data_IF_770214017217
#
_entry.id   IF_770214017217
#
_cell.length_a   1.000
_cell.length_b   1.000
_cell.length_c   1.000
_cell.angle_alpha   90.00
_cell.angle_beta   90.00
_cell.angle_gamma   90.00
#
_symmetry.space_group_name_H-M   'P 1'
#
loop_
_entity.id
_entity.type
_entity.pdbx_description
1 polymer ?
#
# COMPACT_ATOMS: atom_id res chain seq x y z
N UNK A 1 3.47 7.03 -19.01
CA UNK A 1 4.00 7.80 -17.25
C UNK A 1 5.68 8.14 -17.69
N UNK A 2 5.72 9.26 -17.56
CA UNK A 2 7.32 9.41 -17.23
C UNK A 2 7.48 9.35 -15.92
N UNK A 3 8.63 8.68 -15.63
CA UNK A 3 8.78 8.03 -14.52
C UNK A 3 10.81 8.96 -14.31
N UNK A 4 10.60 9.34 -13.19
CA UNK A 4 11.91 10.06 -12.86
C UNK A 4 12.34 9.92 -11.22
N UNK A 5 13.77 9.43 -11.32
CA UNK A 5 14.44 9.19 -9.81
C UNK A 5 14.83 10.39 -9.36
N UNK A 6 14.51 10.25 -7.73
CA UNK A 6 15.05 11.25 -7.09
C UNK A 6 16.10 11.69 -7.04
N UNK A 7 17.35 10.93 -7.40
CA UNK A 7 18.75 11.69 -7.61
C UNK A 7 18.78 12.58 -8.68
N UNK A 8 18.02 12.44 -9.44
CA UNK A 8 18.01 13.23 -10.78
C UNK A 8 17.35 14.41 -10.53
N UNK A 9 16.28 14.74 -9.44
CA UNK A 9 15.92 15.88 -8.92
C UNK A 9 17.09 16.51 -8.20
N UNK A 10 16.71 18.77 -8.64
CA UNK A 10 17.49 19.08 -8.39
C UNK A 10 17.59 19.24 -6.35
N UNK A 11 18.42 18.98 -5.74
CA UNK A 11 19.42 18.88 -4.70
C UNK A 11 18.10 19.55 -3.70
N UNK A 12 17.52 21.12 -4.11
CA UNK A 12 16.47 21.58 -3.30
C UNK A 12 15.05 20.65 -2.89
N UNK A 13 14.63 20.38 -4.29
CA UNK A 13 13.99 19.46 -4.51
C UNK A 13 13.89 18.28 -3.45
N UNK A 14 14.96 17.52 -3.91
CA UNK A 14 15.05 16.33 -3.31
C UNK A 14 15.26 16.31 -1.26
N UNK A 15 15.76 17.68 -0.87
CA UNK A 15 15.46 17.84 0.30
C UNK A 15 14.08 18.24 0.76
N UNK A 16 13.37 19.16 -0.08
CA UNK A 16 11.83 18.98 0.33
C UNK A 16 10.97 17.85 0.21
N UNK A 17 11.60 16.64 -0.19
CA UNK A 17 10.89 15.15 -0.16
C UNK A 17 11.59 14.51 0.54
N UNK A 18 12.46 14.56 1.17
CA UNK A 18 12.89 14.31 2.48
C UNK A 18 12.37 14.53 3.92
N UNK A 19 11.82 15.55 3.62
CA UNK A 19 11.51 16.55 4.87
C UNK A 19 10.06 15.95 4.84
N UNK A 20 9.08 15.98 3.71
CA UNK A 20 7.66 15.63 4.18
C UNK A 20 7.79 14.01 4.04
N UNK A 21 8.90 12.80 3.30
CA UNK A 21 8.81 11.48 4.33
C UNK A 21 9.18 11.49 5.21
N UNK A 22 9.82 11.98 6.11
CA UNK A 22 10.64 11.95 7.64
C UNK A 22 9.49 12.41 8.54
N UNK A 23 8.87 13.57 7.98
CA UNK A 23 7.59 14.24 8.76
C UNK A 23 6.32 13.05 8.78
N UNK A 24 6.39 12.43 7.97
CA UNK A 24 5.02 11.65 7.11
C UNK A 24 3.95 12.90 7.13
N UNK A 25 4.18 13.66 6.78
CA UNK A 25 3.02 14.98 6.24
C UNK A 25 3.30 15.48 4.84
N UNK A 26 1.89 15.87 4.50
CA UNK A 26 1.98 16.11 3.06
C UNK A 26 2.24 17.74 2.60
N UNK A 27 3.11 18.53 2.24
CA UNK A 27 3.87 19.51 1.67
C UNK A 27 2.85 19.81 0.49
N UNK A 28 2.18 21.12 0.57
CA UNK A 28 2.16 22.22 0.00
C UNK A 28 2.79 23.40 -0.58
N UNK A 29 3.36 23.07 -1.93
CA UNK A 29 4.02 24.81 -2.54
C UNK A 29 2.72 25.42 -3.28
N UNK A 30 2.66 26.52 -2.57
CA UNK A 30 2.37 28.18 -3.03
C UNK A 30 3.03 28.65 -4.00
N UNK A 31 2.68 29.06 -4.83
CA UNK A 31 2.91 30.12 -5.62
C UNK A 31 1.79 31.27 -5.96
N UNK A 32 1.99 32.78 -5.30
CA UNK A 32 1.55 33.34 -5.72
C UNK A 32 -0.07 33.67 -5.31
N UNK A 33 0.19 32.73 -3.62
CA UNK A 33 -1.11 32.83 -2.91
C UNK A 33 -2.06 31.53 -3.33
N UNK A 34 -1.52 30.26 -4.42
CA UNK A 34 -2.57 29.52 -5.05
C UNK A 34 -1.63 28.40 -4.90
N UNK A 35 -2.42 27.23 -4.39
CA UNK A 35 -1.94 25.86 -4.54
C UNK A 35 -1.31 25.53 -5.65
N UNK A 36 -0.12 25.56 -6.27
CA UNK A 36 0.45 24.79 -7.17
C UNK A 36 1.39 23.11 -7.82
N UNK A 37 1.62 22.89 -6.28
CA UNK A 37 2.21 21.58 -6.00
C UNK A 37 1.59 20.73 -4.97
N UNK A 38 1.57 19.55 -4.61
CA UNK A 38 1.21 18.71 -3.51
C UNK A 38 2.39 17.43 -3.62
N UNK A 39 3.50 17.47 -2.45
CA UNK A 39 4.06 16.31 -2.21
C UNK A 39 3.52 15.49 -1.21
N UNK A 40 2.73 14.34 -1.25
CA UNK A 40 2.43 13.78 -0.21
C UNK A 40 3.09 12.61 -0.39
N UNK A 41 3.89 11.95 0.66
CA UNK A 41 4.78 10.71 1.13
C UNK A 41 3.41 9.28 0.46
N UNK A 42 3.62 8.57 -0.24
CA UNK A 42 3.01 7.34 -0.51
C UNK A 42 3.46 6.34 1.02
N UNK A 43 1.97 6.52 1.88
CA UNK A 43 1.67 5.40 3.25
C UNK A 43 1.44 4.26 2.02
N UNK A 44 2.15 3.69 2.54
CA UNK A 44 2.36 1.77 2.36
C UNK A 44 1.12 1.63 3.59
N UNK A 45 -0.21 1.11 3.06
CA UNK A 45 -0.98 0.29 4.68
C UNK A 45 0.02 -0.85 4.76
N UNK A 46 0.25 -1.39 6.24
CA UNK A 46 0.53 -2.62 6.18
C UNK A 46 -0.84 -3.91 6.27
N UNK A 47 -0.41 -4.52 5.79
CA UNK A 47 -1.03 -6.04 5.33
C UNK A 47 -2.51 -5.79 6.42
N UNK A 48 -1.77 -5.99 7.70
CA UNK A 48 -2.42 -5.68 9.08
C UNK A 48 -3.55 -4.23 8.91
N UNK A 49 -2.93 -3.39 8.45
CA UNK A 49 -3.64 -1.93 8.37
C UNK A 49 -5.12 -2.29 7.31
N UNK A 50 -4.50 -2.87 6.33
CA UNK A 50 -5.42 -3.04 5.27
C UNK A 50 -7.02 -4.04 6.34
N UNK A 51 -6.14 -5.26 5.96
CA UNK A 51 -6.94 -6.22 6.91
C UNK A 51 -7.72 -6.13 7.81
N UNK A 52 -7.60 -5.12 8.74
CA UNK A 52 -8.14 -4.24 9.71
C UNK A 52 -9.55 -3.25 9.29
N UNK A 53 -9.84 -2.77 8.26
CA UNK A 53 -10.77 -2.32 7.94
C UNK A 53 -11.70 -3.02 6.97
N UNK A 54 -11.77 -4.63 6.73
CA UNK A 54 -12.86 -5.13 6.59
C UNK A 54 -13.72 -5.53 7.35
N UNK A 55 -14.83 -5.29 6.34
CA UNK A 55 -16.24 -5.87 7.37
C UNK A 55 -16.50 -7.10 7.28
N UNK A 56 -16.65 -7.72 8.32
CA UNK A 56 -17.11 -9.65 8.75
C UNK A 56 -17.71 -9.35 7.13
N UNK A 57 -17.67 -10.67 6.60
CA UNK A 57 -18.49 -11.12 5.28
C UNK A 57 -20.02 -11.62 5.96
N UNK A 58 -20.71 -11.18 5.79
CA UNK A 58 -22.24 -12.08 5.58
C UNK A 58 -22.80 -13.62 4.88
N UNK A 59 -21.58 -13.52 4.44
CA UNK A 59 -21.43 -15.00 3.98
C UNK A 59 -20.95 -15.95 4.58
N UNK A 60 -21.40 -17.56 5.02
CA UNK A 60 -21.05 -18.73 5.44
C UNK A 60 -20.01 -19.31 4.35
N UNK A 61 -18.86 -19.50 4.73
CA UNK A 61 -17.64 -20.18 3.71
C UNK A 61 -18.10 -21.40 3.30
N UNK A 62 -18.40 -21.95 2.00
CA UNK A 62 -18.77 -22.77 1.49
C UNK A 62 -17.87 -24.20 2.32
N UNK A 63 -18.33 -25.47 2.01
CA UNK A 63 -17.51 -26.27 2.52
C UNK A 63 -16.44 -26.53 1.38
N UNK A 64 -15.30 -26.41 1.48
CA UNK A 64 -14.24 -26.77 0.35
C UNK A 64 -13.65 -28.05 0.15
N UNK A 65 -13.77 -28.50 1.63
CA UNK A 65 -13.44 -30.24 1.49
C UNK A 65 -14.79 -30.89 1.33
N UNK A 66 -16.07 -30.27 0.95
CA UNK A 66 -17.41 -31.21 0.55
C UNK A 66 -17.32 -32.58 -0.76
N UNK A 67 -16.66 -33.85 -0.42
CA UNK A 67 -16.70 -34.97 -1.39
C UNK A 67 -15.34 -34.95 -1.28
N UNK A 68 -14.15 -34.31 -0.81
CA UNK A 68 -12.61 -34.87 -0.19
C UNK A 68 -12.31 -35.81 0.34
N UNK A 69 -11.58 -36.99 0.17
CA UNK A 69 -11.47 -38.10 0.71
C UNK A 69 -10.22 -37.48 2.21
N UNK A 70 -10.78 -38.05 3.19
CA UNK A 70 -10.01 -38.18 4.34
C UNK A 70 -8.73 -37.78 3.96
N UNK A 71 -7.87 -37.05 4.92
CA UNK A 71 -6.34 -36.98 4.68
C UNK A 71 -5.74 -38.55 4.80
N UNK A 72 -6.38 -39.40 6.04
CA UNK A 72 -5.69 -40.82 5.73
C UNK A 72 -5.90 -41.59 4.76
N UNK A 73 -6.98 -41.28 3.98
CA UNK A 73 -7.20 -42.45 2.59
C UNK A 73 -6.66 -41.62 0.97
N UNK A 74 -6.20 -40.70 1.63
CA UNK A 74 -4.91 -40.62 0.08
C UNK A 74 -4.11 -41.00 0.25
N UNK A 75 -3.39 -41.77 -0.60
CA UNK A 75 -2.21 -42.62 -1.26
C UNK A 75 -1.37 -41.08 -1.65
N UNK A 76 -0.21 -40.84 -0.91
CA UNK A 76 0.53 -39.97 -0.82
C UNK A 76 1.33 -40.89 -2.09
N UNK A 77 1.67 -40.40 -3.03
CA UNK A 77 2.93 -41.56 -4.13
C UNK A 77 3.99 -40.58 -4.20
N UNK A 78 5.03 -40.98 -3.30
CA UNK A 78 6.29 -41.40 -3.02
C UNK A 78 6.98 -41.34 -4.10
#
# INVERSE_FOLDING_TARGET
>A
MTQITLSELPQTLQTLINQAKTAGETLTIIENGIPFAIISPIKKKSLLQTLSTLEPLDEDFADVDAGLLPLDDIEQKC
#
